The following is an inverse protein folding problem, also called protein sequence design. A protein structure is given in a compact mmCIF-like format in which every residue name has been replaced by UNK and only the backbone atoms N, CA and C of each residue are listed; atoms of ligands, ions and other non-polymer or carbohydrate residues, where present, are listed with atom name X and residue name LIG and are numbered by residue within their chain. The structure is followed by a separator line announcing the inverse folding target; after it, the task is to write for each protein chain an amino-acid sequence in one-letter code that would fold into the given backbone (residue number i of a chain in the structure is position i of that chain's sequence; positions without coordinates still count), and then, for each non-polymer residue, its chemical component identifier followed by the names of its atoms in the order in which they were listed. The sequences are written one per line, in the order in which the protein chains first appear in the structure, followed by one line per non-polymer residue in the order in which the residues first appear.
data_IF_110146712067
#
_entry.id   IF_110146712067
#
_cell.length_a   1.000
_cell.length_b   1.000
_cell.length_c   1.000
_cell.angle_alpha   90.00
_cell.angle_beta   90.00
_cell.angle_gamma   90.00
#
_symmetry.space_group_name_H-M   'P 1'
#
loop_
_entity.id
_entity.type
_entity.pdbx_description
1 polymer ?
#
# COMPACT_ATOMS: atom_id res chain seq x y z
N UNK A 1 17.84 -32.15 -5.60
CA UNK A 1 17.25 -32.98 -6.53
C UNK A 1 16.29 -32.85 -7.07
N UNK A 2 15.90 -31.96 -8.29
CA UNK A 2 14.69 -31.75 -9.01
C UNK A 2 14.82 -31.09 -10.40
N UNK A 3 15.46 -31.76 -11.58
CA UNK A 3 14.95 -31.15 -12.87
C UNK A 3 14.81 -29.93 -13.22
N UNK A 4 16.09 -29.30 -13.87
CA UNK A 4 16.39 -28.32 -14.73
C UNK A 4 15.81 -28.66 -16.20
N UNK A 5 14.60 -28.10 -16.45
CA UNK A 5 14.03 -28.47 -17.96
C UNK A 5 14.87 -27.26 -18.97
N UNK A 6 15.48 -27.82 -19.68
CA UNK A 6 16.06 -26.58 -20.28
C UNK A 6 15.34 -26.72 -21.60
N UNK A 7 14.82 -25.57 -21.93
CA UNK A 7 14.45 -25.17 -23.57
C UNK A 7 15.53 -23.42 -23.49
N UNK A 8 15.67 -23.60 -24.98
CA UNK A 8 16.75 -22.84 -25.57
C UNK A 8 18.00 -22.02 -24.99
N UNK A 9 18.62 -22.95 -24.01
CA UNK A 9 20.01 -22.66 -23.37
C UNK A 9 19.77 -21.39 -22.42
N UNK A 10 18.69 -20.80 -21.86
CA UNK A 10 18.72 -19.76 -20.81
C UNK A 10 18.48 -20.31 -19.44
N UNK A 11 19.10 -20.47 -18.65
CA UNK A 11 18.61 -20.66 -16.94
C UNK A 11 17.61 -19.74 -16.60
N UNK A 12 16.72 -19.67 -16.60
CA UNK A 12 15.58 -18.86 -16.33
C UNK A 12 15.85 -18.77 -14.71
N UNK A 13 16.80 -18.05 -14.37
CA UNK A 13 16.27 -18.34 -12.74
C UNK A 13 15.55 -17.41 -12.00
N UNK A 14 15.46 -17.24 -10.81
CA UNK A 14 14.63 -16.42 -9.76
C UNK A 14 14.99 -15.17 -9.86
N UNK A 15 16.25 -14.47 -10.77
CA UNK A 15 16.70 -13.00 -10.60
C UNK A 15 16.15 -12.13 -11.74
N UNK A 16 14.84 -12.45 -12.14
CA UNK A 16 14.29 -11.21 -12.88
C UNK A 16 13.80 -10.23 -12.11
N UNK A 17 14.00 -9.76 -10.74
CA UNK A 17 13.57 -8.55 -10.14
C UNK A 17 15.56 -7.94 -9.90
N UNK A 18 15.32 -7.69 -11.69
CA UNK A 18 16.76 -6.49 -12.31
C UNK A 18 16.98 -5.67 -11.40
N UNK A 19 18.60 -5.43 -11.03
CA UNK A 19 18.85 -4.52 -10.16
C UNK A 19 18.41 -3.13 -10.92
N UNK A 20 17.43 -2.88 -10.60
CA UNK A 20 17.03 -1.32 -10.61
C UNK A 20 17.72 0.03 -10.05
N UNK A 21 18.49 0.59 -11.33
CA UNK A 21 19.25 1.70 -11.05
C UNK A 21 19.20 3.27 -10.32
N UNK A 22 19.48 3.09 -9.18
CA UNK A 22 19.26 4.16 -7.91
C UNK A 22 19.02 5.39 -8.51
N UNK A 23 17.78 5.92 -8.01
CA UNK A 23 17.17 7.20 -8.61
C UNK A 23 17.78 8.41 -7.29
N UNK A 24 18.69 9.04 -7.62
CA UNK A 24 18.65 10.39 -6.99
C UNK A 24 17.65 11.22 -6.03
N UNK A 25 16.36 11.19 -7.07
CA UNK A 25 15.87 11.77 -6.78
C UNK A 25 14.81 10.87 -5.88
N UNK A 26 14.95 10.04 -5.63
CA UNK A 26 14.16 9.19 -4.53
C UNK A 26 15.14 9.13 -3.51
N UNK A 27 16.13 9.28 -3.65
CA UNK A 27 17.18 8.90 -2.44
C UNK A 27 17.22 10.73 -1.51
N UNK A 28 16.67 11.78 -2.50
CA UNK A 28 16.94 13.31 -1.94
C UNK A 28 15.37 13.56 -1.34
N UNK A 29 14.15 12.92 -2.48
CA UNK A 29 13.02 13.28 -1.57
C UNK A 29 12.74 12.59 -0.74
N UNK A 30 12.69 11.13 -1.02
CA UNK A 30 11.79 9.93 -0.29
C UNK A 30 12.09 9.27 0.85
N UNK A 31 13.38 9.11 0.59
CA UNK A 31 14.34 8.15 1.51
C UNK A 31 14.79 8.14 2.88
N UNK A 32 14.68 9.80 3.20
CA UNK A 32 14.15 10.35 4.47
C UNK A 32 13.45 9.74 5.75
N UNK A 33 12.14 9.68 4.79
CA UNK A 33 10.93 8.90 5.05
C UNK A 33 10.53 7.45 4.80
N UNK A 34 10.59 7.28 3.72
CA UNK A 34 10.31 5.78 3.09
C UNK A 34 11.69 5.19 3.35
N UNK A 35 12.69 5.21 4.03
CA UNK A 35 13.94 4.61 4.08
C UNK A 35 14.49 4.34 2.57
N UNK A 36 15.98 3.41 3.05
CA UNK A 36 16.80 3.80 1.37
C UNK A 36 16.37 2.15 1.08
N UNK A 37 15.91 1.41 1.44
CA UNK A 37 15.01 0.45 0.82
C UNK A 37 13.38 0.16 1.13
N UNK A 38 12.73 1.18 1.13
CA UNK A 38 11.47 1.48 0.92
C UNK A 38 10.57 1.06 2.22
N UNK A 39 11.02 0.62 3.31
CA UNK A 39 10.59 -0.31 4.54
C UNK A 39 10.35 0.78 5.21
N UNK A 40 9.89 1.95 5.19
CA UNK A 40 9.50 2.76 6.37
C UNK A 40 9.93 2.85 7.46
N UNK A 41 8.88 3.36 8.35
CA UNK A 41 9.35 3.21 9.75
C UNK A 41 7.56 2.87 10.39
N UNK A 42 7.29 1.06 10.95
CA UNK A 42 6.29 0.90 11.45
C UNK A 42 5.45 2.24 12.38
N UNK A 43 4.29 2.45 12.16
CA UNK A 43 3.68 3.70 12.48
C UNK A 43 3.86 4.77 12.25
N UNK A 44 4.70 5.36 11.64
CA UNK A 44 5.16 6.43 11.71
C UNK A 44 5.42 6.72 9.67
N UNK A 45 6.53 6.08 9.27
CA UNK A 45 6.08 6.43 7.62
C UNK A 45 5.93 5.11 6.56
N UNK A 46 4.80 5.13 5.91
CA UNK A 46 4.29 3.56 5.38
C UNK A 46 5.61 3.37 4.82
N UNK A 47 5.70 1.64 4.44
CA UNK A 47 6.42 1.28 3.57
C UNK A 47 5.92 1.29 2.15
N UNK A 48 7.05 1.34 1.15
CA UNK A 48 6.53 1.57 -0.01
C UNK A 48 7.07 -0.16 -0.72
N UNK A 49 7.72 -0.56 0.16
CA UNK A 49 7.99 -2.06 0.14
C UNK A 49 6.91 -3.31 -0.20
N UNK A 50 6.54 -3.88 -0.94
CA UNK A 50 5.13 -4.49 -1.14
C UNK A 50 3.98 -3.90 -0.64
N UNK A 51 3.81 -2.61 -0.99
CA UNK A 51 2.62 -1.47 -1.00
C UNK A 51 1.40 -1.85 -1.45
N UNK A 52 0.28 -2.36 -1.38
CA UNK A 52 -0.59 -1.84 -2.51
C UNK A 52 -1.10 -0.84 -3.10
N UNK A 53 -0.67 0.56 -2.57
CA UNK A 53 -0.78 1.65 -2.90
C UNK A 53 -0.07 1.44 -4.35
N UNK A 54 1.23 0.96 -4.60
CA UNK A 54 1.80 0.98 -5.45
C UNK A 54 1.10 0.56 -6.92
N UNK A 55 -0.20 0.16 -6.89
CA UNK A 55 -0.91 -0.46 -7.99
C UNK A 55 -1.66 -0.12 -8.31
N UNK A 56 -2.29 1.44 -7.35
CA UNK A 56 -3.14 2.43 -8.11
C UNK A 56 -2.16 3.22 -9.32
N UNK A 57 -3.42 3.87 -10.37
CA UNK A 57 -3.01 4.50 -11.81
C UNK A 57 -1.64 5.31 -10.77
N UNK A 58 -1.06 6.21 -12.71
CA UNK A 58 0.34 6.77 -12.54
C UNK A 58 -0.30 8.68 -11.88
N UNK A 59 -1.73 8.58 -12.40
CA UNK A 59 -2.18 9.84 -12.11
C UNK A 59 -2.69 9.89 -10.43
N UNK A 60 -2.93 8.76 -9.50
CA UNK A 60 -3.34 8.85 -8.58
C UNK A 60 -1.59 8.65 -7.70
N UNK A 61 -0.28 8.23 -7.91
CA UNK A 61 0.51 8.39 -7.40
C UNK A 61 1.35 9.58 -7.78
N UNK A 62 1.26 10.02 -8.88
CA UNK A 62 1.53 11.19 -9.27
C UNK A 62 1.07 12.52 -8.36
N UNK A 63 -0.45 12.60 -8.34
CA UNK A 63 -0.97 13.60 -7.35
C UNK A 63 -1.09 13.57 -6.15
N UNK A 64 -0.50 12.03 -5.10
CA UNK A 64 0.31 12.80 -3.94
C UNK A 64 1.18 13.15 -3.80
N UNK A 65 2.40 12.87 -4.96
CA UNK A 65 3.74 13.60 -4.60
C UNK A 65 3.73 14.50 -5.18
N UNK A 66 2.52 14.99 -6.24
CA UNK A 66 2.88 16.32 -5.68
C UNK A 66 2.30 17.25 -5.11
N UNK A 67 0.99 17.16 -4.30
CA UNK A 67 0.00 17.46 -3.64
C UNK A 67 -0.12 17.22 -2.14
N UNK A 68 0.54 16.09 -1.45
CA UNK A 68 0.97 15.82 -0.93
C UNK A 68 -0.48 14.93 -0.53
N UNK A 69 -0.52 13.84 1.01
CA UNK A 69 -1.33 13.14 1.25
C UNK A 69 -1.08 13.03 2.63
N UNK A 70 -2.72 13.40 3.39
CA UNK A 70 -3.14 12.80 4.69
C UNK A 70 -4.21 12.05 5.07
N UNK A 71 -4.68 12.02 6.29
CA UNK A 71 -5.85 10.79 7.05
C UNK A 71 -5.36 9.96 7.10
N UNK A 72 -6.27 8.76 8.01
CA UNK A 72 -5.33 7.65 8.54
C UNK A 72 -5.92 6.44 7.17
N UNK A 73 -4.35 5.81 6.64
CA UNK A 73 -4.29 5.07 5.73
C UNK A 73 -4.00 3.96 6.02
N UNK A 74 -4.47 2.67 5.32
CA UNK A 74 -3.69 1.40 5.47
C UNK A 74 -3.01 0.91 4.31
N UNK A 75 -1.83 0.62 5.33
CA UNK A 75 -0.60 0.31 3.63
C UNK A 75 -0.27 -1.40 4.44
N UNK A 76 -0.16 -2.37 4.20
CA UNK A 76 -0.15 -3.10 4.29
C UNK A 76 -0.92 -3.86 5.96
N UNK A 77 -2.70 -3.93 5.68
CA UNK A 77 -3.23 -4.37 7.27
C UNK A 77 -2.73 -3.08 8.18
N UNK A 78 -1.61 -2.52 8.50
CA UNK A 78 -1.16 -1.29 9.39
C UNK A 78 -1.55 0.05 8.84
N UNK A 79 -2.55 0.70 10.35
CA UNK A 79 -2.69 2.13 10.04
C UNK A 79 -1.77 3.41 10.03
N UNK A 80 -1.86 4.37 9.11
CA UNK A 80 -0.75 5.44 9.39
C UNK A 80 -1.62 6.69 9.21
N UNK A 81 -1.12 7.84 10.24
CA UNK A 81 -1.95 8.84 10.54
C UNK A 81 -1.05 10.12 10.00
N UNK A 82 0.20 10.31 9.57
CA UNK A 82 1.45 11.25 9.28
C UNK A 82 0.96 11.68 8.09
N UNK A 83 1.27 12.96 7.78
CA UNK A 83 1.42 13.48 6.69
C UNK A 83 2.51 13.72 5.78
N UNK A 84 2.16 12.78 4.19
CA UNK A 84 2.91 12.83 3.56
C UNK A 84 3.38 14.43 2.66
N UNK A 85 4.26 15.25 2.57
CA UNK A 85 4.27 16.98 2.24
C UNK A 85 3.98 16.82 0.94
N UNK A 86 3.05 18.07 0.08
CA UNK A 86 3.06 18.33 -1.20
C UNK A 86 4.88 19.02 -1.40
N UNK A 87 5.27 18.26 -2.55
CA UNK A 87 6.28 18.70 -3.89
C UNK A 87 6.43 19.00 -4.65
N UNK A 88 4.88 19.38 -5.60
CA UNK A 88 4.94 20.29 -6.66
C UNK A 88 5.53 21.82 -7.02
N UNK A 89 6.21 22.20 -5.68
CA UNK A 89 7.01 23.24 -5.69
C UNK A 89 8.46 23.05 -5.82
N UNK A 90 8.98 21.73 -5.06
CA UNK A 90 10.09 21.84 -5.13
C UNK A 90 10.66 21.00 -6.10
N UNK A 91 10.12 19.47 -6.60
CA UNK A 91 10.20 18.90 -8.12
C UNK A 91 9.70 19.27 -9.23
N UNK A 92 10.87 19.13 -9.92
CA UNK A 92 10.75 19.56 -11.72
C UNK A 92 9.19 17.95 -11.95
N UNK A 93 9.33 18.17 -13.21
CA UNK A 93 8.33 16.40 -13.84
C UNK A 93 8.96 15.70 -14.25
N UNK A 94 10.68 15.97 -14.30
CA UNK A 94 11.53 14.58 -14.48
C UNK A 94 12.00 13.71 -13.14
N UNK A 95 12.10 14.74 -12.09
CA UNK A 95 12.43 14.39 -10.53
C UNK A 95 11.63 13.80 -9.90
N UNK A 96 10.10 13.93 -10.40
CA UNK A 96 8.90 13.20 -10.21
C UNK A 96 8.80 12.37 -10.90
N UNK A 97 8.68 12.07 -12.05
CA UNK A 97 8.73 11.01 -13.01
C UNK A 97 10.15 9.75 -13.07
N UNK A 98 11.22 10.10 -12.26
CA UNK A 98 12.38 9.33 -11.90
C UNK A 98 12.25 8.58 -10.69
N UNK A 99 11.55 9.35 -10.12
CA UNK A 99 11.58 9.20 -8.29
C UNK A 99 10.38 8.14 -8.36
N UNK A 100 9.13 8.03 -9.24
CA UNK A 100 7.78 7.12 -8.72
C UNK A 100 8.33 6.03 -9.95
N UNK A 101 8.62 6.25 -11.06
CA UNK A 101 9.58 5.02 -11.59
C UNK A 101 10.03 4.02 -10.75
N UNK A 102 11.18 4.94 -9.95
CA UNK A 102 12.45 3.94 -9.32
C UNK A 102 11.20 3.19 -8.34
N UNK A 103 10.37 4.08 -7.80
CA UNK A 103 9.66 3.48 -6.80
C UNK A 103 8.67 2.07 -7.22
N UNK A 104 8.16 2.56 -8.45
CA UNK A 104 6.63 1.00 -8.96
C UNK A 104 7.60 0.12 -9.32
N UNK A 105 8.61 0.29 -10.28
CA UNK A 105 9.59 -0.74 -10.62
C UNK A 105 10.33 -2.14 -9.46
N UNK A 106 11.08 -0.97 -8.37
CA UNK A 106 11.56 -1.40 -7.25
C UNK A 106 10.65 -2.15 -6.36
N UNK A 107 9.53 -2.25 -6.65
CA UNK A 107 8.52 -2.55 -5.06
C UNK A 107 7.03 -3.30 -5.60
N UNK A 108 6.61 -1.96 -6.77
CA UNK A 108 5.55 -2.61 -7.74
C UNK A 108 5.56 -3.78 -7.96
N UNK A 109 4.02 -4.35 -8.58
CA UNK A 109 3.93 -5.90 -9.17
C UNK A 109 4.41 -5.79 -10.79
N UNK A 110 4.63 -4.70 -11.46
CA UNK A 110 4.65 -4.85 -13.13
C UNK A 110 6.55 -4.04 -12.91
N UNK A 111 7.64 -4.67 -13.06
CA UNK A 111 8.86 -4.61 -13.44
C UNK A 111 8.96 -3.54 -14.23
N UNK A 112 8.43 -3.38 -15.21
CA UNK A 112 8.59 -2.75 -16.60
C UNK A 112 7.36 -1.15 -16.49
N UNK A 113 6.99 -1.03 -15.53
CA UNK A 113 6.21 -0.11 -15.48
C UNK A 113 7.21 1.10 -15.57
N UNK A 114 6.75 2.40 -16.21
CA UNK A 114 7.24 3.42 -15.92
C UNK A 114 6.30 4.71 -16.07
N UNK A 115 6.48 5.45 -15.28
CA UNK A 115 5.73 6.82 -15.05
C UNK A 115 6.50 8.13 -16.23
N UNK A 116 5.77 8.20 -16.76
CA UNK A 116 6.55 9.03 -17.92
C UNK A 116 6.30 11.02 -17.56
N UNK A 117 7.25 11.53 -17.84
CA UNK A 117 7.35 12.73 -17.66
C UNK A 117 6.43 13.54 -18.53
N UNK A 118 5.33 13.42 -19.15
CA UNK A 118 4.46 13.94 -20.04
C UNK A 118 3.27 13.58 -19.06
N UNK A 119 3.28 12.29 -18.20
CA UNK A 119 2.10 11.47 -17.38
C UNK A 119 2.20 13.00 -15.96
N UNK A 120 3.10 13.27 -15.52
CA UNK A 120 3.48 14.12 -14.47
C UNK A 120 3.28 15.56 -15.23
N UNK A 121 3.63 16.00 -16.07
CA UNK A 121 3.17 17.32 -16.69
C UNK A 121 1.79 17.57 -16.73
N UNK A 122 0.99 16.45 -17.28
CA UNK A 122 -0.16 16.65 -17.63
C UNK A 122 -0.97 16.51 -16.11
N UNK A 123 -0.53 15.87 -15.14
CA UNK A 123 -1.06 15.57 -14.17
C UNK A 123 -1.15 17.18 -12.84
N UNK A 124 0.45 17.67 -13.26
CA UNK A 124 0.52 19.06 -12.71
C UNK A 124 -0.50 20.22 -13.25
N UNK A 125 -0.71 20.25 -14.43
CA UNK A 125 -1.41 21.12 -15.20
C UNK A 125 -3.09 20.96 -14.55
N UNK A 126 -3.30 19.69 -14.88
CA UNK A 126 -4.57 19.68 -14.33
C UNK A 126 -5.29 20.17 -13.08
N UNK A 127 -3.95 19.66 -11.98
CA UNK A 127 -4.67 20.17 -10.41
C UNK A 127 -3.43 21.15 -10.03
N UNK A 128 -3.13 21.98 -11.29
CA UNK A 128 -2.12 22.93 -10.51
C UNK A 128 -2.56 24.41 -9.71
N UNK A 129 -4.33 24.65 -9.53
CA UNK A 129 -4.99 25.02 -8.33
C UNK A 129 -5.04 24.60 -7.52
N UNK A 130 -5.18 23.37 -7.02
CA UNK A 130 -5.51 22.48 -5.88
C UNK A 130 -4.38 23.20 -4.57
N UNK A 131 -4.76 23.49 -3.61
CA UNK A 131 -4.21 23.82 -2.28
C UNK A 131 -4.29 23.37 -1.35
N UNK A 132 -5.55 21.99 -1.04
CA UNK A 132 -6.02 21.41 -0.69
C UNK A 132 -5.17 20.11 -0.28
N UNK A 133 -4.72 18.92 0.33
CA UNK A 133 -3.95 17.90 0.50
C UNK A 133 -5.01 16.73 0.19
N UNK A 134 -4.31 16.06 -0.72
CA UNK A 134 -5.44 14.73 -0.56
C UNK A 134 -5.91 14.03 0.46
N UNK A 135 -6.38 13.34 0.58
CA UNK A 135 -7.12 12.11 1.91
C UNK A 135 -7.59 11.13 1.08
N UNK A 136 -8.22 9.76 1.80
CA UNK A 136 -8.52 8.87 1.39
C UNK A 136 -9.41 9.02 0.97
N UNK A 137 -10.76 10.01 1.56
CA UNK A 137 -12.36 10.38 0.87
C UNK A 137 -12.05 11.16 -0.28
N UNK A 138 -10.93 11.92 -1.12
CA UNK A 138 -10.99 12.63 -1.70
C UNK A 138 -9.94 12.31 -3.33
N UNK A 139 -9.36 11.00 -2.53
CA UNK A 139 -8.71 10.76 -3.53
C UNK A 139 -8.91 9.96 -4.64
N UNK A 140 -10.50 9.43 -5.08
CA UNK A 140 -10.92 8.87 -6.09
C UNK A 140 -10.67 7.10 -5.89
N UNK A 141 -9.39 6.76 -6.05
CA UNK A 141 -8.24 5.60 -5.97
C UNK A 141 -8.14 5.27 -5.35
N UNK A 142 -8.79 4.17 -4.45
CA UNK A 142 -7.85 3.46 -3.28
C UNK A 142 -7.71 2.09 -3.48
N UNK A 143 -6.97 1.40 -2.80
CA UNK A 143 -6.56 0.07 -2.54
C UNK A 143 -7.49 -0.87 -1.70
N UNK A 144 -7.90 -1.79 -2.06
CA UNK A 144 -8.95 -2.44 -1.34
C UNK A 144 -9.20 -2.97 -0.02
N UNK A 145 -8.27 -2.87 0.74
CA UNK A 145 -7.66 -2.96 2.41
C UNK A 145 -8.08 -1.09 2.58
N UNK A 146 -7.73 -0.45 2.01
CA UNK A 146 -8.51 1.13 2.33
C UNK A 146 -9.91 1.05 2.11
N UNK A 147 -10.54 0.59 0.96
CA UNK A 147 -12.19 0.85 0.93
C UNK A 147 -12.78 0.22 2.25
N UNK A 148 -12.08 -1.26 2.43
CA UNK A 148 -12.73 -1.93 3.33
C UNK A 148 -12.64 -1.22 5.03
N UNK A 149 -11.76 -0.47 5.30
CA UNK A 149 -11.70 0.54 5.83
C UNK A 149 -12.65 1.37 6.47
N UNK A 150 -12.58 2.25 5.50
CA UNK A 150 -13.78 3.43 4.99
C UNK A 150 -14.97 2.37 4.98
N UNK A 151 -15.63 1.48 4.47
CA UNK A 151 -16.39 0.83 4.70
C UNK A 151 -16.72 0.40 6.36
N UNK A 152 -15.64 0.26 6.82
CA UNK A 152 -15.89 -0.14 8.49
C UNK A 152 -15.93 1.05 9.59
N UNK A 153 -15.27 1.89 9.15
CA UNK A 153 -15.49 3.27 9.75
C UNK A 153 -17.17 4.32 9.41
N UNK A 154 -17.43 3.51 8.20
CA UNK A 154 -18.99 4.13 8.05
C UNK A 154 -20.11 2.82 8.90
N UNK A 155 -20.06 1.65 9.26
CA UNK A 155 -20.96 1.03 9.87
C UNK A 155 -20.30 0.49 11.22
N UNK A 156 -19.24 1.02 11.56
CA UNK A 156 -19.17 0.65 12.82
C UNK A 156 -17.98 1.39 13.29
N UNK A 157 -17.90 2.76 13.78
CA UNK A 157 -16.50 3.95 13.78
C UNK A 157 -16.00 3.39 15.30
N UNK A 158 -16.71 2.51 16.25
CA UNK A 158 -16.25 2.35 17.34
C UNK A 158 -15.10 1.42 16.81
N UNK A 159 -15.22 0.23 16.18
CA UNK A 159 -14.34 -0.81 15.88
C UNK A 159 -13.29 -0.28 14.78
N UNK A 160 -13.50 0.54 13.83
CA UNK A 160 -12.45 1.92 13.13
C UNK A 160 -11.41 1.91 13.85
N UNK A 161 -11.42 2.75 15.05
CA UNK A 161 -11.08 3.43 15.82
C UNK A 161 -9.73 1.98 16.46
N UNK A 162 -10.47 0.93 16.48
CA UNK A 162 -9.45 -0.18 16.94
C UNK A 162 -8.38 -0.60 16.23
N UNK A 163 -8.65 -0.14 15.26
CA UNK A 163 -8.01 -0.81 13.88
C UNK A 163 -6.50 0.44 13.86
N UNK A 164 -6.92 1.40 13.93
CA UNK A 164 -5.85 2.61 14.28
C UNK A 164 -5.39 2.59 15.63
N UNK A 165 -5.63 1.81 16.70
CA UNK A 165 -5.01 2.06 17.93
C UNK A 165 -4.50 0.94 18.63
N UNK A 166 -4.67 -0.27 17.78
CA UNK A 166 -4.82 -1.38 18.42
C UNK A 166 -2.88 -1.85 17.68
N UNK A 167 -1.87 -1.69 19.28
CA UNK A 167 -0.45 -2.04 18.67
C UNK A 167 -0.73 -3.55 17.74
N UNK A 168 0.22 -3.37 16.97
CA UNK A 168 0.21 -4.06 16.14
C UNK A 168 -0.05 -5.87 16.38
N UNK A 169 -1.14 -6.48 15.75
CA UNK A 169 -0.66 -8.24 15.54
C UNK A 169 -2.19 -8.45 15.00
N UNK A 170 -2.44 -8.05 13.62
CA UNK A 170 -2.78 -8.84 12.15
C UNK A 170 -2.61 -9.71 11.77
N UNK A 171 -2.35 -10.87 13.06
CA UNK A 171 -2.06 -12.52 12.18
C UNK A 171 -2.58 -13.53 13.32
N UNK A 172 -3.24 -12.64 14.69
CA UNK A 172 -3.70 -13.54 15.98
C UNK A 172 -5.50 -13.41 15.55
N UNK A 173 -6.05 -12.34 15.39
CA UNK A 173 -7.54 -12.26 15.61
C UNK A 173 -8.90 -12.69 14.36
N UNK A 174 -8.12 -13.13 13.38
CA UNK A 174 -9.01 -14.25 12.34
C UNK A 174 -9.16 -15.47 12.56
N UNK A 175 -7.72 -15.74 13.46
CA UNK A 175 -7.77 -17.22 13.85
C UNK A 175 -8.82 -17.73 15.36
N UNK A 176 -8.82 -16.53 16.27
CA UNK A 176 -9.55 -16.39 16.90
C UNK A 176 -11.27 -16.26 16.92
N UNK A 177 -11.62 -15.42 16.00
CA UNK A 177 -13.18 -15.54 15.08
C UNK A 177 -13.18 -16.40 14.73
N UNK A 178 -12.63 -17.19 13.94
CA UNK A 178 -12.90 -18.55 13.25
C UNK A 178 -12.77 -20.03 14.25
N UNK A 179 -12.15 -19.93 15.67
CA UNK A 179 -12.53 -20.94 16.72
C UNK A 179 -13.33 -20.51 17.15
N UNK A 180 -13.87 -19.15 17.56
CA UNK A 180 -15.31 -19.04 18.53
C UNK A 180 -16.15 -19.50 17.93
N UNK A 181 -16.46 -19.11 16.49
CA UNK A 181 -17.77 -19.78 15.39
C UNK A 181 -17.49 -21.01 15.63
N UNK A 182 -16.37 -21.70 15.52
CA UNK A 182 -16.78 -23.42 15.12
C UNK A 182 -17.13 -23.93 17.10
N UNK A 183 -16.27 -23.45 17.50
CA UNK A 183 -17.22 -24.00 19.26
C UNK A 183 -18.29 -23.96 19.58
N UNK A 184 -18.94 -22.52 19.28
CA UNK A 184 -20.69 -21.87 19.63
C UNK A 184 -20.99 -23.47 18.86
N UNK A 185 -21.02 -23.41 17.49
CA UNK A 185 -22.14 -24.13 16.43
C UNK A 185 -21.29 -25.41 17.01
N UNK A 186 -20.32 -26.26 18.14
CA UNK A 186 -20.51 -27.47 18.23
C UNK A 186 -20.61 -27.39 19.45
N UNK A 187 -21.51 -26.51 20.43
CA UNK A 187 -21.83 -26.86 21.65
C UNK A 187 -23.03 -26.94 21.29
N UNK A 188 -24.07 -26.04 20.55
CA UNK A 188 -25.25 -26.52 20.04
C UNK A 188 -25.75 -27.50 19.53
N UNK A 189 -24.80 -28.14 19.06
CA UNK A 189 -25.79 -29.74 18.14
C UNK A 189 -25.23 -30.57 19.47
N UNK A 190 -24.37 -30.38 20.32
CA UNK A 190 -24.23 -31.61 21.31
C UNK A 190 -25.75 -31.18 22.52
N UNK A 191 -26.16 -29.97 23.03
CA UNK A 191 -27.10 -29.92 23.55
C UNK A 191 -28.82 -30.84 23.11
N UNK A 192 -28.63 -30.55 21.68
CA UNK A 192 -29.91 -31.43 20.72
C UNK A 192 -29.94 -33.23 20.96
N UNK A 193 -28.48 -33.33 21.03
CA UNK A 193 -28.62 -34.95 20.99
C UNK A 193 -28.37 -35.40 22.85
N UNK A 194 -28.76 -34.53 23.35
CA UNK A 194 -28.71 -35.39 24.93
C UNK A 194 -29.82 -35.83 25.65
N UNK A 195 -31.25 -35.40 25.16
CA UNK A 195 -32.83 -35.63 25.73
C UNK A 195 -33.50 -36.90 25.03
N UNK A 196 -32.44 -38.00 25.27
CA UNK A 196 -33.52 -39.09 25.16
C UNK A 196 -33.12 -40.60 25.58
N UNK A 197 -33.90 -40.42 26.83
CA UNK A 197 -34.03 -41.84 27.48
C UNK A 197 -34.94 -41.23 28.80
#
# INVERSE_FOLDING_TARGET
MRSIGVADGRLVGEDEHMSVAESPAYKQFCSSCHMPEGQGVPKLFPPLAGSQWLQLSDETLIKMQLHGINGPMIVNGEPYRNVMPANAATMSDEQVAEALTYVVKKWGTDPAREISVDAVAATRAKYAGRKEMWNVETLGELPPEQMEYLALKQSNPTEAAKVTESEGSSGFTWILIGVIVLVLIGVAIGTLMGRGK
#
